data_IF_791425300839
#
_entry.id   IF_791425300839
#
_cell.length_a   1.000
_cell.length_b   1.000
_cell.length_c   1.000
_cell.angle_alpha   90.00
_cell.angle_beta   90.00
_cell.angle_gamma   90.00
#
_symmetry.space_group_name_H-M   'P 1'
#
loop_
_entity.id
_entity.type
_entity.pdbx_description
1 polymer ?
#
# COMPACT_ATOMS: atom_id res chain seq x y z
N UNK A 1 -16.05 12.17 -1.19
CA UNK A 1 -16.59 10.98 -1.77
C UNK A 1 -17.24 10.04 -0.70
N UNK A 2 -18.50 10.58 -0.12
CA UNK A 2 -19.54 10.02 0.87
C UNK A 2 -20.40 9.20 -0.05
N UNK A 3 -20.56 7.78 0.37
CA UNK A 3 -21.61 7.01 -0.43
C UNK A 3 -22.82 7.85 0.68
N UNK A 4 -24.22 7.97 -0.10
CA UNK A 4 -25.44 8.01 0.92
C UNK A 4 -25.80 6.99 1.38
N UNK A 5 -26.58 7.10 2.67
CA UNK A 5 -27.29 6.18 3.66
C UNK A 5 -28.52 5.45 2.49
N UNK A 6 -28.39 4.14 2.15
CA UNK A 6 -29.43 4.12 0.83
C UNK A 6 -29.25 3.69 -0.60
N UNK A 7 -27.53 3.92 -0.88
CA UNK A 7 -27.73 3.96 -2.16
C UNK A 7 -27.15 2.30 -2.62
N UNK A 8 -27.68 1.78 -3.15
CA UNK A 8 -28.13 0.41 -3.96
C UNK A 8 -26.47 0.75 -4.82
N UNK A 9 -25.85 -0.77 -4.84
CA UNK A 9 -24.60 -0.65 -5.35
C UNK A 9 -24.54 -0.47 -6.69
N UNK A 10 -25.20 -0.62 -7.62
CA UNK A 10 -25.59 -0.46 -8.82
C UNK A 10 -25.59 1.14 -9.24
N UNK A 11 -26.33 1.81 -8.56
CA UNK A 11 -26.30 3.26 -9.03
C UNK A 11 -25.34 3.97 -8.07
N UNK A 12 -24.79 3.55 -7.15
CA UNK A 12 -22.86 4.02 -6.83
C UNK A 12 -22.05 4.08 -8.07
N UNK A 13 -22.05 2.39 -8.61
CA UNK A 13 -20.98 2.62 -9.53
C UNK A 13 -21.26 3.07 -10.91
N UNK A 14 -22.54 3.29 -10.72
CA UNK A 14 -22.57 4.59 -12.05
C UNK A 14 -22.63 5.67 -12.46
N UNK A 15 -22.27 6.43 -11.02
CA UNK A 15 -21.71 7.76 -10.62
C UNK A 15 -20.34 7.97 -10.64
N UNK A 16 -19.74 6.74 -10.45
CA UNK A 16 -18.24 6.46 -10.59
C UNK A 16 -17.80 6.49 -11.97
N UNK A 17 -18.56 5.85 -12.55
CA UNK A 17 -18.07 5.64 -13.88
C UNK A 17 -18.36 6.78 -14.63
N UNK A 18 -19.34 7.78 -14.03
CA UNK A 18 -19.63 9.26 -15.00
C UNK A 18 -19.07 10.10 -14.38
N UNK A 19 -18.20 10.11 -13.42
CA UNK A 19 -17.59 10.99 -12.45
C UNK A 19 -16.11 11.00 -13.24
N UNK A 20 -15.79 9.46 -13.38
CA UNK A 20 -14.23 9.24 -14.23
C UNK A 20 -14.35 9.34 -15.83
N UNK A 21 -15.59 9.59 -16.00
CA UNK A 21 -15.67 10.04 -17.57
C UNK A 21 -15.23 11.55 -17.82
N UNK A 22 -15.65 11.98 -16.89
CA UNK A 22 -15.49 13.75 -17.21
C UNK A 22 -14.03 13.90 -16.63
N UNK A 23 -12.99 12.73 -15.91
CA UNK A 23 -11.61 13.36 -15.35
C UNK A 23 -10.77 13.46 -16.73
N UNK A 24 -9.60 13.94 -16.85
CA UNK A 24 -8.95 14.17 -17.35
C UNK A 24 -8.01 12.28 -17.60
N UNK A 25 -7.82 12.11 -18.39
CA UNK A 25 -7.08 11.17 -18.43
C UNK A 25 -5.54 10.39 -18.08
N UNK A 26 -4.97 10.07 -17.38
CA UNK A 26 -3.98 10.11 -16.77
C UNK A 26 -2.54 9.75 -17.16
N UNK A 27 -1.57 10.37 -17.03
CA UNK A 27 -0.73 10.77 -18.28
C UNK A 27 0.37 9.35 -17.68
N UNK A 28 -0.26 8.15 -16.92
CA UNK A 28 0.87 6.99 -16.75
C UNK A 28 0.08 6.51 -17.70
N UNK A 29 -0.82 6.05 -17.85
CA UNK A 29 -1.79 5.26 -18.96
C UNK A 29 -2.46 5.15 -19.85
N UNK A 30 -3.31 6.78 -19.97
CA UNK A 30 -4.31 7.20 -20.64
C UNK A 30 -5.68 6.55 -20.23
N UNK A 31 -5.74 6.06 -18.45
CA UNK A 31 -6.78 5.31 -17.90
C UNK A 31 -7.29 6.97 -17.67
N UNK A 32 -8.86 6.78 -17.55
CA UNK A 32 -9.48 7.35 -17.21
C UNK A 32 -10.20 7.80 -15.94
N UNK A 33 -10.28 5.84 -15.48
CA UNK A 33 -10.98 6.05 -14.03
C UNK A 33 -9.54 5.40 -13.05
N UNK A 34 -9.35 6.58 -11.91
CA UNK A 34 -8.09 6.08 -11.33
C UNK A 34 -7.96 4.66 -10.28
N UNK A 35 -9.24 4.09 -10.18
CA UNK A 35 -9.04 3.03 -9.37
C UNK A 35 -8.98 1.70 -9.76
N UNK A 36 -9.31 1.73 -11.66
CA UNK A 36 -8.91 0.90 -12.44
C UNK A 36 -7.59 0.84 -13.11
N UNK A 37 -6.54 1.63 -12.65
CA UNK A 37 -5.53 1.90 -13.47
C UNK A 37 -5.03 1.09 -12.35
N UNK A 38 -3.76 0.03 -13.49
CA UNK A 38 -3.19 -1.39 -12.75
C UNK A 38 -1.76 -0.61 -12.73
N UNK A 39 -0.96 0.68 -13.15
CA UNK A 39 0.30 1.03 -13.40
C UNK A 39 1.02 0.84 -11.96
N UNK A 40 -0.24 0.91 -10.53
CA UNK A 40 0.92 1.10 -9.56
C UNK A 40 0.87 -0.61 -9.37
N UNK A 41 0.43 -1.85 -9.68
CA UNK A 41 1.00 -2.88 -9.65
C UNK A 41 1.77 -3.18 -10.57
N UNK A 42 2.32 -2.59 -11.84
CA UNK A 42 4.17 -2.92 -12.31
C UNK A 42 4.76 -2.58 -11.49
N UNK A 43 4.47 -2.15 -10.51
CA UNK A 43 6.22 -2.18 -9.20
C UNK A 43 6.65 -3.52 -9.48
N UNK A 44 8.03 -3.38 -9.76
CA UNK A 44 8.76 -4.92 -10.17
C UNK A 44 9.08 -5.52 -9.30
N UNK A 45 8.44 -6.98 -9.06
CA UNK A 45 8.83 -7.92 -7.94
C UNK A 45 9.47 -7.48 -6.86
N UNK A 46 9.72 -7.30 -5.95
CA UNK A 46 10.83 -7.09 -4.70
C UNK A 46 11.72 -8.44 -4.70
N UNK A 47 12.85 -8.10 -5.21
CA UNK A 47 14.00 -9.50 -5.45
C UNK A 47 14.10 -9.66 -3.15
N UNK A 48 14.82 -11.25 -3.08
CA UNK A 48 15.51 -11.35 -2.15
C UNK A 48 16.21 -10.41 -1.40
N UNK A 49 17.44 -9.87 -2.55
CA UNK A 49 18.07 -9.09 -2.28
C UNK A 49 17.66 -7.59 -1.82
N UNK A 50 16.62 -7.45 -2.33
CA UNK A 50 16.20 -5.74 -1.93
C UNK A 50 15.47 -5.80 -0.29
N UNK A 51 14.87 -7.00 -0.04
CA UNK A 51 14.21 -7.51 1.04
C UNK A 51 15.51 -7.67 1.82
N UNK A 52 16.70 -8.25 1.82
CA UNK A 52 17.04 -7.95 2.70
C UNK A 52 17.59 -6.64 3.25
N UNK A 53 17.77 -6.06 2.29
CA UNK A 53 18.04 -4.28 2.31
C UNK A 53 17.44 -3.48 2.94
N UNK A 54 15.85 -4.10 2.73
CA UNK A 54 14.99 -3.36 3.48
C UNK A 54 15.07 -3.81 5.17
N UNK A 55 14.73 -5.28 5.01
CA UNK A 55 14.90 -5.79 7.23
C UNK A 55 16.58 -4.67 7.42
N UNK A 56 17.11 -4.87 7.07
CA UNK A 56 18.43 -4.18 7.74
C UNK A 56 18.04 -2.68 7.66
N UNK A 57 17.94 -1.76 6.70
CA UNK A 57 17.63 -0.41 6.89
C UNK A 57 16.49 -0.35 7.79
N UNK A 58 15.18 -1.26 7.74
CA UNK A 58 14.57 -1.32 9.25
C UNK A 58 14.75 -0.97 10.78
N UNK A 59 15.74 -2.55 10.93
CA UNK A 59 16.44 -2.32 11.78
C UNK A 59 17.16 -1.73 12.20
N UNK A 60 18.48 -0.87 11.31
CA UNK A 60 18.54 0.49 11.86
C UNK A 60 18.35 1.87 12.19
N UNK A 61 16.95 1.79 11.58
CA UNK A 61 15.92 2.88 11.71
C UNK A 61 15.52 2.87 13.37
N UNK A 62 14.96 1.42 13.68
CA UNK A 62 14.52 1.26 14.87
C UNK A 62 15.66 0.96 16.31
N UNK A 63 16.86 0.96 15.65
CA UNK A 63 17.61 1.36 16.51
C UNK A 63 18.39 2.16 17.06
N UNK A 64 17.83 3.14 16.41
CA UNK A 64 18.12 4.60 16.58
C UNK A 64 17.06 5.35 16.52
N UNK A 65 16.43 4.36 17.65
CA UNK A 65 14.81 4.82 18.29
C UNK A 65 13.64 5.77 17.05
N UNK A 66 14.24 5.77 16.10
CA UNK A 66 13.47 6.33 14.71
C UNK A 66 12.17 4.88 13.99
N UNK A 67 10.88 5.36 13.86
CA UNK A 67 10.24 4.68 12.75
C UNK A 67 10.28 4.40 11.12
N UNK A 68 10.55 3.15 11.14
CA UNK A 68 10.61 3.19 10.04
C UNK A 68 9.23 3.09 8.86
N UNK A 69 8.78 3.83 7.77
CA UNK A 69 8.29 3.86 7.05
C UNK A 69 8.13 2.64 6.00
N UNK A 70 8.26 1.90 6.02
CA UNK A 70 8.30 -0.01 4.96
C UNK A 70 6.94 0.00 4.09
N UNK A 71 7.46 -0.07 2.96
CA UNK A 71 5.32 -0.28 2.01
C UNK A 71 4.74 -1.81 2.28
N UNK A 72 3.96 -1.88 2.36
CA UNK A 72 2.36 -2.40 2.45
C UNK A 72 3.26 -3.90 1.99
N UNK A 73 3.82 -3.69 0.41
CA UNK A 73 4.45 -5.43 -0.24
C UNK A 73 6.26 -5.68 0.75
N UNK A 74 6.52 -5.07 1.08
CA UNK A 74 7.84 -5.69 1.47
C UNK A 74 7.16 -6.05 3.21
N UNK A 75 6.58 -5.12 3.72
CA UNK A 75 5.38 -6.24 5.06
C UNK A 75 5.17 -7.68 4.84
N UNK A 76 4.10 -7.43 3.65
CA UNK A 76 3.92 -8.73 3.47
C UNK A 76 4.50 -9.49 2.89
N UNK A 77 5.74 -9.57 2.20
CA UNK A 77 6.77 -10.43 1.71
C UNK A 77 7.46 -10.89 3.15
N UNK A 78 8.29 -10.25 3.76
CA UNK A 78 8.85 -10.51 5.26
C UNK A 78 7.93 -11.28 6.09
N UNK A 79 6.69 -11.05 6.07
CA UNK A 79 5.78 -12.07 6.96
C UNK A 79 5.67 -13.45 6.18
N UNK A 80 5.80 -13.48 5.32
CA UNK A 80 5.74 -14.47 4.02
C UNK A 80 6.67 -15.29 4.47
N UNK A 81 7.90 -14.87 4.42
CA UNK A 81 9.44 -15.35 4.69
C UNK A 81 9.32 -16.26 6.01
N UNK A 82 8.75 -15.73 7.05
CA UNK A 82 8.70 -15.75 8.23
C UNK A 82 10.32 -15.85 9.20
N UNK A 83 10.59 -16.26 9.86
CA UNK A 83 11.78 -16.60 11.07
C UNK A 83 11.71 -14.92 11.55
N UNK A 84 13.07 -14.92 11.99
CA UNK A 84 13.60 -13.30 12.04
C UNK A 84 12.52 -12.06 10.79
N UNK A 85 12.50 -12.21 9.80
CA UNK A 85 11.71 -11.01 9.03
C UNK A 85 10.26 -11.21 9.94
N UNK A 86 9.78 -12.22 10.03
CA UNK A 86 8.30 -12.69 10.64
C UNK A 86 8.24 -11.56 11.82
N UNK A 87 8.93 -11.44 12.55
CA UNK A 87 9.55 -10.75 14.12
C UNK A 87 9.46 -9.44 13.70
N UNK A 88 10.21 -8.92 13.20
CA UNK A 88 10.35 -7.35 12.33
C UNK A 88 9.15 -6.98 11.70
N UNK A 89 8.62 -8.12 10.94
CA UNK A 89 7.20 -7.20 10.45
C UNK A 89 5.98 -7.09 11.69
N UNK A 90 5.98 -8.05 12.54
CA UNK A 90 5.41 -7.60 13.73
C UNK A 90 5.42 -6.36 14.52
N UNK A 91 6.61 -6.02 14.57
CA UNK A 91 7.39 -5.16 15.23
C UNK A 91 6.60 -3.67 14.80
N UNK A 92 7.16 -3.58 13.20
CA UNK A 92 6.92 -2.88 12.74
C UNK A 92 5.73 -2.00 12.16
N UNK A 93 4.60 -3.24 12.60
CA UNK A 93 3.19 -3.24 12.75
C UNK A 93 2.75 -2.33 13.77
N UNK A 94 3.59 -2.86 15.31
CA UNK A 94 3.53 -2.08 16.91
C UNK A 94 3.84 -0.50 16.64
N UNK A 95 4.83 -0.51 15.84
CA UNK A 95 4.92 0.91 16.29
C UNK A 95 4.58 2.12 15.21
N UNK A 96 4.07 1.47 14.13
CA UNK A 96 2.90 2.29 13.43
C UNK A 96 1.38 2.52 14.11
N UNK A 97 1.29 1.66 14.77
CA UNK A 97 -0.28 1.81 15.87
C UNK A 97 -0.02 2.78 17.10
N UNK A 98 1.14 2.66 17.45
CA UNK A 98 1.32 3.66 18.62
C UNK A 98 1.43 5.16 18.74
N UNK A 99 1.14 5.65 17.13
CA UNK A 99 0.89 7.15 16.56
C UNK A 99 0.11 7.57 16.55
N UNK A 100 -1.73 6.85 16.21
CA UNK A 100 -2.31 7.02 15.75
C UNK A 100 -3.64 7.50 17.39
N UNK A 101 -3.15 7.23 18.46
CA UNK A 101 -3.87 7.34 19.74
C UNK A 101 -3.45 9.12 20.31
#
# INVERSE_FOLDING_TARGET
MISRPGDDVPAQLARRRDAAHRSEPLECCSCRDPLTCHCHEQVQPITEHQLDGWSAAALHLLDNGLSPAVPVDVQRRLWRRGGSDRALAQRLRGVCSDRAA
#
